data_IF_379733081733
#
_entry.id   IF_379733081733
#
_cell.length_a   1.000
_cell.length_b   1.000
_cell.length_c   1.000
_cell.angle_alpha   90.00
_cell.angle_beta   90.00
_cell.angle_gamma   90.00
#
_symmetry.space_group_name_H-M   'P 1'
#
loop_
_entity.id
_entity.type
_entity.pdbx_description
1 polymer ?
#
# COMPACT_ATOMS: atom_id res chain seq x y z
N UNK A 1 -38.96 12.22 28.09
CA UNK A 1 -38.48 11.78 26.50
C UNK A 1 -39.36 11.39 25.73
N UNK A 2 -39.62 12.59 24.67
CA UNK A 2 -41.17 12.24 23.54
C UNK A 2 -40.51 11.14 22.83
N UNK A 3 -41.39 10.02 22.34
CA UNK A 3 -41.25 9.55 21.47
C UNK A 3 -40.36 9.92 20.06
N UNK A 4 -39.72 9.91 18.89
CA UNK A 4 -39.70 10.50 17.47
C UNK A 4 -40.17 9.80 16.82
N UNK A 5 -41.06 10.73 15.88
CA UNK A 5 -42.17 10.68 15.13
C UNK A 5 -41.08 9.65 13.91
N UNK A 6 -41.79 8.93 13.31
CA UNK A 6 -41.51 7.90 12.48
C UNK A 6 -40.81 8.36 11.44
N UNK A 7 -39.82 8.52 11.00
CA UNK A 7 -39.28 9.23 9.71
C UNK A 7 -40.25 9.01 8.61
N UNK A 8 -40.59 9.58 7.92
CA UNK A 8 -41.04 9.35 6.50
C UNK A 8 -40.56 10.59 5.70
N UNK A 9 -41.41 11.09 4.30
CA UNK A 9 -40.86 12.27 3.46
C UNK A 9 -40.22 13.33 3.52
N UNK A 10 -40.10 14.03 4.71
CA UNK A 10 -39.63 15.17 4.87
C UNK A 10 -38.57 14.95 5.58
N UNK A 11 -38.29 13.95 6.61
CA UNK A 11 -37.07 13.19 7.06
C UNK A 11 -36.25 12.80 5.34
N UNK A 12 -36.82 12.48 4.69
CA UNK A 12 -35.70 11.92 3.54
C UNK A 12 -35.16 13.12 2.81
N UNK A 13 -36.57 14.27 2.52
CA UNK A 13 -36.03 15.50 1.53
C UNK A 13 -35.22 16.56 2.69
N UNK A 14 -35.19 16.83 3.86
CA UNK A 14 -34.16 16.88 4.42
C UNK A 14 -32.89 16.24 4.48
N UNK A 15 -32.63 14.94 4.51
CA UNK A 15 -31.39 14.03 4.16
C UNK A 15 -30.80 14.60 3.21
N UNK A 16 -31.56 14.77 1.78
CA UNK A 16 -31.21 15.03 0.57
C UNK A 16 -30.21 16.55 0.73
N UNK A 17 -31.18 17.28 1.22
CA UNK A 17 -30.62 18.66 0.87
C UNK A 17 -29.51 19.13 2.34
N UNK A 18 -28.92 17.90 3.04
CA UNK A 18 -27.59 17.75 3.36
C UNK A 18 -26.85 17.75 2.90
N UNK A 19 -26.98 16.95 1.82
CA UNK A 19 -25.95 16.31 0.73
C UNK A 19 -25.95 17.28 -0.39
N UNK A 20 -26.66 18.09 -0.64
CA UNK A 20 -26.91 19.45 -1.47
C UNK A 20 -25.85 19.97 -0.86
N UNK A 21 -26.00 20.78 0.66
CA UNK A 21 -25.42 21.72 0.58
C UNK A 21 -23.78 21.19 1.28
N UNK A 22 -23.26 20.21 1.37
CA UNK A 22 -22.08 20.13 1.38
C UNK A 22 -21.41 19.32 -0.26
N UNK A 23 -22.20 19.27 -1.23
CA UNK A 23 -21.77 19.57 -2.50
C UNK A 23 -21.30 21.20 -2.88
N UNK A 24 -22.04 21.96 -2.74
CA UNK A 24 -22.65 23.20 -2.68
C UNK A 24 -20.72 24.15 -2.04
N UNK A 25 -20.86 23.40 -0.78
CA UNK A 25 -19.43 23.80 -0.43
C UNK A 25 -18.42 23.07 -0.64
N UNK A 26 -18.33 21.86 -0.82
CA UNK A 26 -17.64 21.35 -2.38
C UNK A 26 -17.08 22.21 -3.47
N UNK A 27 -18.01 22.52 -4.06
CA UNK A 27 -18.49 23.46 -4.84
C UNK A 27 -17.32 25.08 -5.09
N UNK A 28 -17.74 25.46 -3.84
CA UNK A 28 -17.45 27.12 -3.57
C UNK A 28 -16.01 26.81 -3.13
N UNK A 29 -15.48 25.75 -2.12
CA UNK A 29 -14.05 25.50 -1.78
C UNK A 29 -13.09 25.47 -3.61
N UNK A 30 -13.44 24.83 -4.02
CA UNK A 30 -12.94 24.39 -5.24
C UNK A 30 -12.60 25.90 -5.83
N UNK A 31 -13.67 27.16 -6.11
CA UNK A 31 -13.51 28.08 -6.55
C UNK A 31 -12.20 29.06 -6.25
N UNK A 32 -12.17 28.31 -4.78
CA UNK A 32 -10.91 29.19 -3.95
C UNK A 32 -9.58 29.04 -4.44
N UNK A 33 -9.75 27.57 -5.03
CA UNK A 33 -8.24 27.00 -5.24
C UNK A 33 -6.97 27.58 -6.58
N UNK A 34 -6.39 27.94 -5.88
CA UNK A 34 -5.84 29.23 -6.71
C UNK A 34 -3.74 29.63 -6.41
N UNK A 35 -3.25 30.77 -6.35
CA UNK A 35 -1.92 30.59 -6.25
C UNK A 35 -1.48 29.82 -4.81
N UNK A 36 -2.26 30.40 -3.96
CA UNK A 36 -1.95 29.90 -2.43
C UNK A 36 -2.01 28.32 -2.58
N UNK A 37 -2.58 27.76 -2.99
CA UNK A 37 -2.88 26.04 -3.39
C UNK A 37 -1.27 25.68 -3.84
N UNK A 38 -0.87 26.06 -5.07
CA UNK A 38 -0.11 25.91 -5.40
C UNK A 38 1.15 26.42 -4.84
N UNK A 39 1.30 27.19 -3.70
CA UNK A 39 2.91 27.51 -3.15
C UNK A 39 2.45 26.32 -1.74
N UNK A 40 1.22 25.85 -1.68
CA UNK A 40 1.51 25.11 -0.54
C UNK A 40 1.66 23.75 -0.70
N UNK A 41 1.09 23.57 -2.04
CA UNK A 41 1.37 22.08 -2.82
C UNK A 41 3.25 22.28 -3.07
N UNK A 42 4.18 23.34 -3.40
CA UNK A 42 5.12 23.42 -3.83
C UNK A 42 6.13 23.01 -2.44
N UNK A 43 5.75 23.38 -1.04
CA UNK A 43 6.34 23.68 0.12
C UNK A 43 6.21 21.94 0.49
N UNK A 44 5.03 21.77 0.04
CA UNK A 44 4.40 19.68 0.24
C UNK A 44 5.65 18.89 -0.40
N UNK A 45 5.72 19.50 -1.52
CA UNK A 45 6.98 18.38 -2.54
C UNK A 45 8.22 19.06 -2.31
N UNK A 46 8.40 19.96 -1.85
CA UNK A 46 9.67 20.24 -1.81
C UNK A 46 10.40 19.65 -0.25
N UNK A 47 9.46 19.54 0.89
CA UNK A 47 9.87 18.73 2.37
C UNK A 47 10.95 17.49 2.21
N UNK A 48 11.74 18.14 3.13
CA UNK A 48 12.70 16.94 3.28
C UNK A 48 12.59 16.12 4.37
N UNK A 49 12.14 16.25 5.24
CA UNK A 49 11.30 15.55 6.48
C UNK A 49 10.03 15.15 6.23
N UNK A 50 9.22 15.17 7.63
CA UNK A 50 8.04 14.98 7.09
C UNK A 50 7.06 16.04 7.44
N UNK A 51 5.90 15.65 6.63
CA UNK A 51 4.49 16.65 6.30
C UNK A 51 3.25 16.21 8.12
N UNK A 52 3.90 16.60 8.82
CA UNK A 52 2.86 16.81 10.12
C UNK A 52 1.99 17.26 10.08
N UNK A 53 0.50 16.50 9.96
CA UNK A 53 -0.87 17.27 10.08
C UNK A 53 -0.84 17.02 11.43
N UNK A 54 -1.83 18.43 11.66
CA UNK A 54 -2.17 18.53 13.28
C UNK A 54 -3.88 19.58 13.19
N UNK A 55 -4.35 19.33 13.97
CA UNK A 55 -6.13 19.29 14.54
C UNK A 55 -6.69 18.87 15.17
N UNK A 56 -7.40 19.16 15.74
CA UNK A 56 -8.63 18.62 16.94
C UNK A 56 -9.91 18.76 16.63
N UNK A 57 -10.56 17.79 17.21
CA UNK A 57 -11.89 17.56 16.65
C UNK A 57 -12.24 17.15 15.56
N UNK A 58 -13.45 17.26 15.28
CA UNK A 58 -13.84 16.75 13.35
C UNK A 58 -12.34 17.24 12.51
N UNK A 59 -11.82 18.36 12.39
CA UNK A 59 -10.96 18.80 11.57
C UNK A 59 -9.54 17.97 12.03
N UNK A 60 -9.68 17.21 13.29
CA UNK A 60 -8.14 16.32 14.02
C UNK A 60 -8.57 14.79 13.21
N UNK A 61 -9.87 14.71 12.98
CA UNK A 61 -9.99 13.06 12.17
C UNK A 61 -9.41 13.49 10.62
N UNK A 62 -9.80 14.37 9.92
CA UNK A 62 -9.27 14.86 8.48
C UNK A 62 -8.29 14.85 8.62
N UNK A 63 -7.47 15.60 9.76
CA UNK A 63 -5.69 15.39 10.16
C UNK A 63 -5.15 14.08 9.53
N UNK A 64 -5.60 13.20 10.51
CA UNK A 64 -4.99 11.72 10.75
C UNK A 64 -5.62 11.13 9.29
N UNK A 65 -6.70 11.60 8.74
CA UNK A 65 -7.24 10.54 7.46
C UNK A 65 -5.80 11.27 6.42
N UNK A 66 -5.85 13.03 6.25
CA UNK A 66 -5.07 13.08 5.68
C UNK A 66 -3.34 13.14 5.81
N UNK A 67 -2.85 12.35 6.67
CA UNK A 67 -1.36 12.31 7.26
C UNK A 67 -1.39 10.63 6.71
N UNK A 68 -2.16 9.59 7.03
CA UNK A 68 -2.61 8.41 6.68
C UNK A 68 -2.20 8.76 4.67
N UNK A 69 -3.26 9.45 4.33
CA UNK A 69 -3.14 9.34 2.62
C UNK A 69 -2.29 9.30 2.04
N UNK A 70 -0.98 10.85 2.72
CA UNK A 70 -0.01 11.05 2.03
C UNK A 70 1.07 10.19 2.70
N UNK A 71 1.29 9.23 3.90
CA UNK A 71 2.21 8.40 3.85
C UNK A 71 1.83 7.54 3.08
N UNK A 72 0.79 6.70 2.72
CA UNK A 72 0.34 5.70 2.01
C UNK A 72 0.53 6.20 -0.07
N UNK A 73 0.81 7.32 -0.03
CA UNK A 73 0.98 7.30 -1.10
C UNK A 73 2.50 8.23 -1.43
N UNK A 74 3.45 7.61 -0.86
CA UNK A 74 4.81 7.99 -0.40
C UNK A 74 5.24 9.31 0.24
N UNK A 75 4.83 9.49 0.40
CA UNK A 75 5.17 11.44 1.53
C UNK A 75 5.21 10.63 3.01
N UNK A 76 6.48 10.95 3.10
CA UNK A 76 6.51 10.93 4.94
C UNK A 76 5.66 11.40 6.12
N UNK A 77 4.43 11.29 6.44
CA UNK A 77 3.83 11.88 7.22
C UNK A 77 3.33 10.92 8.76
N UNK A 78 2.79 12.36 9.67
CA UNK A 78 2.66 11.72 10.46
C UNK A 78 1.57 12.63 11.12
N UNK A 79 0.19 12.13 12.07
CA UNK A 79 -0.30 13.09 12.65
C UNK A 79 0.43 13.42 13.58
N UNK A 80 -0.01 14.19 14.45
CA UNK A 80 0.21 15.40 15.76
C UNK A 80 -0.65 16.00 16.41
N UNK A 81 -1.25 14.99 17.61
CA UNK A 81 -2.31 15.69 18.14
C UNK A 81 -2.15 17.22 19.20
N UNK A 82 -2.55 18.28 18.88
CA UNK A 82 -2.36 19.25 19.32
C UNK A 82 -2.41 18.99 21.08
N UNK A 83 -3.18 18.82 21.38
CA UNK A 83 -2.86 18.86 23.25
C UNK A 83 -1.45 17.98 23.74
N UNK A 84 -1.70 16.51 22.55
CA UNK A 84 0.11 15.55 23.63
C UNK A 84 1.08 16.37 22.98
N UNK A 85 1.20 17.46 21.95
CA UNK A 85 2.42 18.35 21.37
C UNK A 85 2.93 18.73 22.76
N UNK A 86 2.08 19.76 23.62
CA UNK A 86 1.97 20.55 24.27
C UNK A 86 2.44 19.56 25.69
N UNK A 87 2.82 18.57 25.87
CA UNK A 87 3.31 17.66 27.08
C UNK A 87 4.74 16.86 26.14
N UNK A 88 5.33 16.74 25.45
CA UNK A 88 6.09 16.06 24.71
C UNK A 88 6.31 15.75 23.01
N UNK A 89 5.39 15.25 22.79
CA UNK A 89 5.23 15.18 21.25
C UNK A 89 5.96 16.32 20.45
N UNK A 90 5.72 17.16 20.37
CA UNK A 90 6.57 18.21 19.71
C UNK A 90 7.96 17.57 19.45
N UNK A 91 8.84 17.04 20.28
CA UNK A 91 9.97 16.33 19.99
C UNK A 91 9.81 15.46 18.46
N UNK A 92 8.55 14.77 18.02
CA UNK A 92 8.95 14.25 16.29
C UNK A 92 8.74 14.81 15.70
N UNK A 93 8.93 16.18 15.99
CA UNK A 93 8.73 17.58 14.63
C UNK A 93 10.23 17.97 14.71
N UNK A 94 10.63 17.66 13.43
CA UNK A 94 11.98 18.41 13.13
C UNK A 94 12.42 19.94 12.05
N UNK A 95 13.57 20.31 12.13
CA UNK A 95 13.53 21.28 11.56
C UNK A 95 13.51 20.36 10.13
N UNK A 96 12.99 21.79 9.14
CA UNK A 96 12.32 21.11 7.81
C UNK A 96 11.34 20.59 7.11
N UNK A 97 10.47 19.95 8.41
CA UNK A 97 9.16 19.50 8.41
C UNK A 97 8.65 20.55 8.18
N UNK A 98 7.33 20.37 7.50
CA UNK A 98 6.43 20.66 6.84
C UNK A 98 4.73 20.94 7.50
N UNK A 99 3.88 21.71 8.42
CA UNK A 99 3.22 21.18 9.26
C UNK A 99 2.25 21.86 8.82
N UNK A 100 0.60 20.85 8.59
CA UNK A 100 -0.18 20.80 8.19
C UNK A 100 -1.55 21.43 8.96
N UNK A 101 -1.65 22.41 9.51
CA UNK A 101 -2.36 22.94 10.79
C UNK A 101 -3.93 23.02 10.31
N UNK A 102 -4.72 22.30 10.78
CA UNK A 102 -6.54 22.08 10.03
C UNK A 102 -7.20 22.81 11.37
N UNK A 103 -7.77 23.89 11.29
CA UNK A 103 -9.35 24.72 12.25
C UNK A 103 -9.73 24.79 11.39
N UNK A 104 -11.42 24.63 11.08
CA UNK A 104 -11.97 25.67 10.40
C UNK A 104 -12.65 26.97 11.33
N UNK A 105 -12.60 26.90 12.42
CA UNK A 105 -12.46 28.09 12.59
C UNK A 105 -11.29 29.50 12.74
N UNK A 106 -10.41 28.73 12.71
CA UNK A 106 -8.42 28.99 13.02
C UNK A 106 -8.60 29.99 14.10
N UNK A 107 -9.61 29.31 15.58
CA UNK A 107 -9.43 29.77 16.60
C UNK A 107 -8.87 28.79 17.79
N UNK A 108 -8.75 27.88 16.95
CA UNK A 108 -8.65 26.78 18.29
C UNK A 108 -6.94 26.75 18.92
N UNK A 109 -7.47 27.14 20.03
CA UNK A 109 -6.88 27.49 21.04
C UNK A 109 -5.34 26.65 21.58
N UNK A 110 -5.59 25.19 21.43
CA UNK A 110 -4.64 23.83 21.42
C UNK A 110 -3.57 24.42 20.14
N UNK A 111 -4.61 24.26 18.97
CA UNK A 111 -3.58 24.07 17.73
C UNK A 111 -3.06 26.54 17.49
N UNK A 112 -3.33 27.08 18.00
CA UNK A 112 -2.61 28.16 18.24
C UNK A 112 -1.68 28.42 19.02
N UNK A 113 -1.75 27.85 20.03
CA UNK A 113 -0.47 27.78 21.01
C UNK A 113 1.10 26.46 20.46
N UNK A 114 0.19 25.90 19.50
CA UNK A 114 1.78 24.87 18.91
C UNK A 114 2.53 26.36 17.91
N UNK A 115 1.92 27.13 17.14
CA UNK A 115 3.02 27.63 16.38
C UNK A 115 4.16 28.19 16.57
N UNK A 116 4.07 29.06 17.52
CA UNK A 116 5.01 29.64 18.36
C UNK A 116 6.33 28.51 18.50
N UNK A 117 5.83 27.08 19.33
CA UNK A 117 7.18 26.49 19.23
C UNK A 117 7.63 25.88 17.87
N UNK A 118 6.67 25.69 17.16
CA UNK A 118 6.76 24.64 15.69
C UNK A 118 7.89 25.46 14.77
N UNK A 119 7.42 26.84 14.91
CA UNK A 119 8.16 27.67 14.51
C UNK A 119 9.80 27.38 15.15
N UNK A 120 10.24 27.89 16.55
CA UNK A 120 11.49 27.90 17.29
C UNK A 120 12.11 26.56 16.80
N UNK A 121 11.48 25.26 16.13
CA UNK A 121 12.35 24.14 15.87
C UNK A 121 12.63 24.26 14.35
N UNK A 122 12.30 24.97 13.84
CA UNK A 122 12.45 25.41 12.22
C UNK A 122 11.29 24.90 10.83
N UNK A 123 10.46 24.18 11.61
CA UNK A 123 9.38 23.79 10.51
C UNK A 123 8.38 24.78 10.17
N UNK A 124 7.93 24.68 8.84
CA UNK A 124 6.97 25.63 8.61
C UNK A 124 5.71 25.41 8.87
N UNK A 125 4.98 26.52 8.99
CA UNK A 125 3.51 26.26 9.34
C UNK A 125 2.46 26.20 8.07
N UNK A 126 1.20 25.80 7.44
CA UNK A 126 0.34 26.04 6.67
C UNK A 126 -0.91 25.99 7.60
N UNK A 127 -1.55 26.84 7.74
CA UNK A 127 -2.95 27.21 7.97
C UNK A 127 -3.94 26.81 6.75
N UNK A 128 -4.67 25.71 7.57
CA UNK A 128 -5.89 25.31 6.84
C UNK A 128 -7.18 25.96 7.30
N UNK A 129 -7.57 26.32 6.71
CA UNK A 129 -9.16 27.28 7.54
C UNK A 129 -10.12 27.78 6.74
N UNK A 130 -11.53 28.12 7.51
CA UNK A 130 -12.76 28.26 6.86
C UNK A 130 -12.61 29.72 6.74
N UNK A 131 -11.64 30.70 7.37
CA UNK A 131 -11.17 31.74 7.40
C UNK A 131 -10.12 32.40 7.36
N UNK A 132 -9.52 32.89 6.46
CA UNK A 132 -8.24 33.52 6.08
C UNK A 132 -7.88 34.68 6.96
N UNK A 133 -8.74 35.48 7.34
CA UNK A 133 -8.37 36.55 8.40
C UNK A 133 -8.51 35.77 9.95
N UNK A 134 -8.47 34.81 9.83
CA UNK A 134 -8.03 33.93 11.24
C UNK A 134 -7.04 34.39 12.15
N UNK A 135 -7.23 34.06 13.57
CA UNK A 135 -6.09 33.95 14.57
C UNK A 135 -4.89 33.03 14.45
N UNK A 136 -4.89 32.01 13.42
CA UNK A 136 -4.33 31.07 13.18
C UNK A 136 -3.34 31.38 11.78
N UNK A 137 -4.51 31.98 10.23
CA UNK A 137 -3.85 32.45 9.36
C UNK A 137 -3.31 33.57 9.68
N UNK A 138 -3.28 34.42 10.63
CA UNK A 138 -1.93 35.46 10.77
C UNK A 138 -1.10 35.22 11.03
N UNK A 139 -0.59 33.97 12.24
CA UNK A 139 0.49 33.48 12.64
C UNK A 139 1.20 32.55 11.70
N UNK A 140 0.59 31.89 10.71
CA UNK A 140 0.70 30.63 9.58
C UNK A 140 1.85 31.32 8.50
N UNK A 141 2.60 30.66 8.61
CA UNK A 141 3.83 30.93 6.62
C UNK A 141 3.04 30.99 5.61
N UNK A 142 2.31 29.98 5.36
CA UNK A 142 1.02 30.15 4.34
C UNK A 142 -0.37 29.79 4.91
N UNK A 143 -1.39 30.29 3.79
CA UNK A 143 -2.74 30.07 4.28
C UNK A 143 -3.52 28.80 3.08
N UNK A 144 -4.34 28.54 3.22
CA UNK A 144 -4.88 27.78 2.46
C UNK A 144 -6.38 28.11 2.89
N UNK A 145 -7.19 28.56 2.62
CA UNK A 145 -8.71 29.59 2.65
C UNK A 145 -9.50 28.36 1.88
N UNK A 146 -10.05 27.68 3.40
CA UNK A 146 -11.38 26.26 2.38
C UNK A 146 -12.89 27.77 1.97
N UNK A 147 -12.70 28.62 3.11
CA UNK A 147 -13.69 29.62 3.26
C UNK A 147 -14.99 29.51 4.37
N UNK A 148 -15.76 30.79 4.41
CA UNK A 148 -16.76 30.06 5.83
C UNK A 148 -17.93 29.58 5.45
N UNK A 149 -18.14 28.36 5.76
CA UNK A 149 -19.35 27.51 4.80
C UNK A 149 -20.53 27.51 6.19
N UNK A 150 -21.57 27.72 5.44
CA UNK A 150 -22.95 27.26 6.54
C UNK A 150 -23.18 25.87 6.65
N UNK A 151 -23.33 25.55 7.60
CA UNK A 151 -23.48 24.56 8.00
C UNK A 151 -24.99 23.61 7.58
N UNK A 152 -24.83 22.60 7.27
CA UNK A 152 -26.46 22.03 7.31
C UNK A 152 -26.97 21.13 8.50
N UNK A 153 -26.33 21.49 9.82
CA UNK A 153 -27.59 20.97 10.47
C UNK A 153 -28.35 21.87 11.29
N UNK A 154 -29.58 21.68 11.52
CA UNK A 154 -30.67 22.02 12.11
C UNK A 154 -30.08 23.42 13.11
N UNK A 155 -29.19 23.46 13.72
CA UNK A 155 -28.84 24.39 15.00
C UNK A 155 -27.67 25.15 14.12
N UNK A 156 -27.29 24.72 12.66
CA UNK A 156 -26.28 25.59 12.37
C UNK A 156 -24.39 25.03 13.30
N UNK A 157 -24.31 24.52 14.22
CA UNK A 157 -23.47 24.39 14.99
C UNK A 157 -22.84 22.83 14.42
N UNK A 158 -23.23 22.08 14.23
CA UNK A 158 -22.52 20.48 13.67
C UNK A 158 -21.90 20.87 12.68
N UNK A 159 -20.19 20.96 12.65
CA UNK A 159 -19.43 20.72 11.37
C UNK A 159 -20.02 19.91 10.63
N UNK A 160 -20.76 19.84 9.21
CA UNK A 160 -21.37 18.79 8.01
C UNK A 160 -20.65 19.55 6.89
N UNK A 161 -21.02 20.60 5.92
CA UNK A 161 -20.61 21.42 4.74
C UNK A 161 -19.48 21.77 5.21
N UNK A 162 -18.80 22.10 6.07
CA UNK A 162 -17.50 22.82 6.50
C UNK A 162 -16.59 21.55 6.63
N UNK A 163 -17.03 19.94 7.29
CA UNK A 163 -15.97 19.41 7.19
C UNK A 163 -16.03 18.24 5.89
N UNK A 164 -16.91 18.57 4.88
CA UNK A 164 -16.84 18.43 3.27
C UNK A 164 -16.04 18.75 3.15
N UNK A 165 -16.05 20.30 2.79
CA UNK A 165 -14.83 20.69 1.57
C UNK A 165 -13.86 20.44 2.20
N UNK A 166 -13.44 20.85 3.74
CA UNK A 166 -12.29 20.53 4.12
C UNK A 166 -11.75 19.59 3.76
N UNK A 167 -12.45 18.39 3.78
CA UNK A 167 -11.77 16.98 3.62
C UNK A 167 -11.24 16.98 1.86
N UNK A 168 -12.70 17.39 1.16
CA UNK A 168 -12.10 17.30 -0.37
C UNK A 168 -11.19 17.76 -0.78
N UNK A 169 -10.63 19.58 -0.29
CA UNK A 169 -9.50 20.46 -0.49
C UNK A 169 -8.60 19.43 -0.01
N UNK A 170 -8.16 18.65 0.89
CA UNK A 170 -6.83 17.80 1.71
C UNK A 170 -7.07 16.96 1.01
N UNK A 171 -8.11 16.06 0.37
CA UNK A 171 -8.32 15.57 -0.88
C UNK A 171 -7.23 15.87 -2.16
N UNK A 172 -7.81 16.90 -2.52
CA UNK A 172 -7.11 17.53 -3.53
C UNK A 172 -5.85 17.81 -3.46
N UNK A 173 -5.22 18.25 -2.40
CA UNK A 173 -3.78 18.60 -2.33
C UNK A 173 -2.88 16.95 -2.29
N UNK A 174 -3.42 15.96 -1.71
CA UNK A 174 -2.60 14.62 -1.36
C UNK A 174 -2.66 13.86 -2.69
N UNK A 175 -3.40 13.88 -3.68
CA UNK A 175 -4.12 13.92 -4.93
C UNK A 175 -2.90 14.62 -6.44
N UNK A 176 -3.32 15.56 -6.23
CA UNK A 176 -2.05 16.63 -6.89
C UNK A 176 -0.60 16.15 -6.53
N UNK A 177 -0.40 16.35 -5.32
CA UNK A 177 1.06 16.07 -4.89
C UNK A 177 1.13 14.35 -4.86
N UNK A 178 0.83 13.47 -5.58
CA UNK A 178 0.93 12.37 -5.56
C UNK A 178 1.15 12.61 -7.36
N UNK A 179 0.04 13.28 -8.10
CA UNK A 179 0.37 13.00 -9.39
C UNK A 179 1.77 14.09 -9.65
N UNK A 180 2.02 15.05 -8.92
CA UNK A 180 3.08 15.68 -9.14
C UNK A 180 4.81 14.68 -9.23
N UNK A 181 4.79 14.25 -8.06
CA UNK A 181 6.10 13.00 -7.85
C UNK A 181 5.32 11.87 -8.63
N UNK A 182 4.67 11.81 -9.79
CA UNK A 182 4.76 10.74 -10.48
C UNK A 182 4.47 9.14 -10.03
N UNK A 183 4.20 9.49 -8.26
CA UNK A 183 4.42 7.92 -7.65
C UNK A 183 3.14 6.76 -8.56
N UNK A 184 4.01 5.36 -8.60
CA UNK A 184 3.64 4.60 -9.58
C UNK A 184 2.48 3.72 -8.80
N UNK A 185 1.89 2.67 -9.20
CA UNK A 185 1.52 1.62 -8.81
C UNK A 185 2.37 0.58 -7.86
N UNK A 186 3.44 0.37 -8.39
CA UNK A 186 4.55 -0.88 -7.67
C UNK A 186 4.65 0.49 -6.61
N UNK A 187 5.64 1.44 -6.48
CA UNK A 187 5.92 2.19 -5.24
C UNK A 187 4.52 1.99 -4.28
N UNK A 188 3.01 2.09 -4.72
CA UNK A 188 2.00 2.05 -3.99
C UNK A 188 1.63 0.38 -3.52
N UNK A 189 2.43 -0.40 -4.02
CA UNK A 189 1.95 -1.68 -3.59
C UNK A 189 2.99 -1.79 -2.58
N UNK A 190 4.26 -1.38 -2.38
CA UNK A 190 5.56 -1.96 -1.97
C UNK A 190 4.84 -1.16 -0.34
N UNK A 191 3.71 0.27 -0.46
CA UNK A 191 3.37 0.42 1.24
C UNK A 191 2.17 -0.34 1.49
N UNK A 192 1.99 -1.01 0.65
CA UNK A 192 0.34 -2.03 0.97
C UNK A 192 0.50 -3.36 0.89
N UNK A 193 1.71 -4.03 1.53
CA UNK A 193 2.31 -5.46 1.55
C UNK A 193 0.49 -6.26 1.26
N UNK A 194 0.12 -6.14 2.15
CA UNK A 194 -1.34 -7.00 3.05
C UNK A 194 -2.19 -6.60 1.57
N UNK A 195 -2.85 -6.18 0.81
CA UNK A 195 -3.51 -5.49 -0.39
C UNK A 195 -3.50 -6.22 -1.38
N UNK A 196 -4.61 -6.52 -2.35
CA UNK A 196 -4.62 -6.88 -3.58
C UNK A 196 -3.75 -6.62 -4.56
N UNK A 197 -2.94 -5.15 -4.65
CA UNK A 197 -2.29 -4.75 -5.24
C UNK A 197 -1.25 -5.01 -4.97
N UNK A 198 -0.71 -4.92 -3.02
CA UNK A 198 0.60 -5.42 -3.18
C UNK A 198 0.89 -6.80 -3.29
N UNK A 199 0.16 -7.53 -2.97
CA UNK A 199 0.14 -8.88 -3.75
C UNK A 199 0.61 -9.26 -5.19
N UNK A 200 0.37 -7.98 -6.12
CA UNK A 200 -0.01 -8.51 -7.27
C UNK A 200 1.45 -7.85 -8.33
N UNK A 201 2.38 -6.97 -7.20
CA UNK A 201 4.25 -6.76 -7.56
C UNK A 201 4.87 -7.82 -6.98
N UNK A 202 4.52 -8.79 -5.81
CA UNK A 202 5.25 -9.79 -5.31
C UNK A 202 6.59 -10.70 -6.50
N UNK A 203 7.65 -10.84 -6.44
CA UNK A 203 8.51 -11.62 -7.27
C UNK A 203 8.89 -12.87 -6.87
N UNK A 204 8.99 -14.09 -7.67
CA UNK A 204 9.25 -15.26 -7.45
C UNK A 204 10.21 -15.48 -6.68
N UNK A 205 11.34 -14.87 -6.19
CA UNK A 205 12.56 -14.41 -5.47
C UNK A 205 11.58 -14.57 -3.85
N UNK A 206 10.82 -13.87 -3.73
CA UNK A 206 10.14 -13.70 -2.39
C UNK A 206 9.05 -14.58 -1.66
N UNK A 207 8.63 -15.86 -3.05
CA UNK A 207 7.93 -16.67 -2.50
C UNK A 207 8.14 -18.44 -2.97
N UNK A 208 9.97 -18.33 -3.74
CA UNK A 208 10.19 -19.79 -4.54
C UNK A 208 10.81 -20.42 -3.26
N UNK A 209 10.81 -21.60 -2.96
CA UNK A 209 11.70 -22.28 -2.28
C UNK A 209 13.01 -22.42 -3.04
N UNK A 210 14.35 -21.71 -2.21
CA UNK A 210 15.36 -21.84 -2.57
C UNK A 210 16.46 -22.44 -1.56
N UNK A 211 17.91 -22.45 -1.39
CA UNK A 211 18.89 -23.31 -0.80
C UNK A 211 18.40 -24.56 -0.36
N UNK A 212 18.45 -25.14 1.12
CA UNK A 212 18.35 -26.82 1.48
C UNK A 212 16.46 -27.03 1.28
N UNK A 213 15.55 -25.83 0.39
CA UNK A 213 14.34 -26.26 0.22
C UNK A 213 14.29 -26.32 -1.12
N UNK A 214 15.50 -26.17 -2.13
CA UNK A 214 15.29 -26.64 -3.51
C UNK A 214 15.28 -27.81 -3.95
N UNK A 215 15.26 -28.66 -3.81
CA UNK A 215 15.75 -30.04 -4.15
C UNK A 215 16.39 -30.09 -6.05
N UNK A 216 17.26 -30.24 -6.06
CA UNK A 216 18.32 -30.65 -7.00
C UNK A 216 18.94 -32.10 -7.35
N UNK A 217 18.82 -32.82 -8.42
CA UNK A 217 19.32 -34.06 -8.72
C UNK A 217 20.30 -34.20 -9.83
N UNK A 218 21.70 -34.34 -9.93
CA UNK A 218 22.10 -34.75 -11.12
C UNK A 218 21.49 -35.46 -12.09
N UNK A 219 21.54 -35.34 -13.61
CA UNK A 219 20.34 -36.14 -14.71
C UNK A 219 21.28 -37.55 -14.86
N UNK A 220 22.66 -37.77 -13.89
CA UNK A 220 22.97 -39.13 -13.78
C UNK A 220 22.37 -40.07 -12.72
N UNK A 221 21.74 -38.96 -11.67
CA UNK A 221 20.98 -39.89 -10.68
C UNK A 221 20.22 -41.03 -10.95
N UNK A 222 19.91 -42.13 -9.66
CA UNK A 222 19.31 -42.53 -10.19
C UNK A 222 17.58 -42.54 -9.27
N UNK A 223 16.75 -43.23 -9.81
CA UNK A 223 15.04 -42.92 -9.62
C UNK A 223 15.32 -42.68 -8.04
N UNK A 224 15.91 -43.61 -7.61
CA UNK A 224 15.77 -43.86 -6.09
C UNK A 224 16.10 -43.21 -5.36
N UNK A 225 17.23 -42.35 -5.68
CA UNK A 225 17.79 -41.28 -4.93
C UNK A 225 17.17 -39.90 -5.19
N UNK A 226 16.55 -39.38 -6.59
CA UNK A 226 15.43 -38.90 -6.79
C UNK A 226 14.24 -38.78 -5.80
N UNK A 227 13.98 -39.69 -5.80
CA UNK A 227 12.54 -39.81 -4.96
C UNK A 227 12.93 -39.61 -3.14
N UNK A 228 14.33 -40.09 -3.15
CA UNK A 228 14.81 -39.46 -1.45
C UNK A 228 14.91 -38.07 -1.58
N UNK A 229 15.92 -37.65 -2.43
CA UNK A 229 15.83 -36.24 -2.26
C UNK A 229 14.65 -35.41 -2.28
N UNK A 230 13.64 -35.56 -3.32
CA UNK A 230 12.00 -35.05 -2.88
C UNK A 230 11.79 -35.05 -1.47
N UNK A 231 12.06 -36.38 -0.94
CA UNK A 231 10.70 -36.80 0.31
C UNK A 231 11.30 -36.42 1.38
N UNK A 232 13.04 -35.61 1.12
CA UNK A 232 13.67 -35.46 2.26
C UNK A 232 13.80 -33.84 1.96
N UNK A 233 13.76 -33.11 1.39
CA UNK A 233 13.36 -31.56 0.80
C UNK A 233 12.75 -30.92 1.65
N UNK A 234 12.71 -30.11 2.75
CA UNK A 234 11.82 -29.34 3.52
C UNK A 234 10.24 -29.02 2.71
N UNK A 235 9.40 -28.94 3.04
CA UNK A 235 8.16 -28.67 2.87
C UNK A 235 7.70 -29.88 1.85
N UNK A 236 8.91 -30.92 1.34
CA UNK A 236 8.34 -31.93 0.81
C UNK A 236 7.70 -31.68 -1.04
N UNK A 237 8.60 -30.37 -2.01
CA UNK A 237 7.86 -29.88 -2.93
C UNK A 237 7.64 -30.71 -4.31
N UNK A 238 7.28 -32.21 -4.25
CA UNK A 238 6.91 -33.18 -4.54
C UNK A 238 7.70 -33.36 -6.24
N UNK A 239 8.74 -32.17 -6.25
CA UNK A 239 9.24 -32.18 -7.43
C UNK A 239 10.95 -32.35 -7.23
N UNK A 240 12.12 -32.37 -8.37
CA UNK A 240 13.45 -31.73 -8.16
C UNK A 240 13.65 -31.56 -9.17
N UNK A 241 14.43 -30.70 -9.17
CA UNK A 241 14.84 -29.58 -10.27
C UNK A 241 16.22 -30.77 -10.85
N UNK A 242 16.41 -31.03 -12.18
CA UNK A 242 17.68 -32.17 -12.93
C UNK A 242 18.19 -31.39 -13.50
N UNK A 243 19.63 -31.37 -13.29
CA UNK A 243 20.86 -30.95 -13.97
C UNK A 243 21.74 -31.58 -14.48
N UNK A 244 22.43 -31.35 -15.64
CA UNK A 244 24.14 -31.56 -16.08
C UNK A 244 24.95 -31.45 -15.40
N UNK A 245 26.42 -32.02 -15.75
CA UNK A 245 27.63 -31.43 -15.03
C UNK A 245 27.80 -30.56 -14.99
N UNK A 246 27.29 -29.28 -15.79
CA UNK A 246 27.83 -28.05 -15.25
C UNK A 246 26.69 -27.05 -14.80
N UNK A 247 26.16 -28.19 -13.82
CA UNK A 247 25.21 -27.47 -12.86
C UNK A 247 23.55 -26.60 -13.46
N UNK A 248 23.29 -26.58 -14.83
CA UNK A 248 22.56 -26.27 -15.75
C UNK A 248 21.51 -26.91 -15.84
N UNK A 249 20.03 -26.30 -15.63
CA UNK A 249 18.87 -27.25 -15.51
C UNK A 249 18.68 -27.81 -17.16
N UNK A 250 17.83 -29.34 -17.17
CA UNK A 250 17.75 -29.71 -18.55
C UNK A 250 16.66 -30.88 -18.19
N UNK A 251 15.93 -30.57 -17.11
CA UNK A 251 14.84 -31.28 -16.82
C UNK A 251 14.09 -31.25 -15.46
N UNK A 252 12.73 -31.71 -15.27
CA UNK A 252 12.55 -31.60 -13.51
C UNK A 252 11.73 -32.83 -13.66
N UNK A 253 11.77 -33.92 -12.39
CA UNK A 253 11.05 -34.67 -12.06
C UNK A 253 10.03 -34.96 -10.85
N UNK A 254 9.02 -35.01 -10.92
CA UNK A 254 7.67 -34.95 -10.52
C UNK A 254 6.90 -36.08 -10.00
N UNK A 255 6.17 -36.07 -8.52
CA UNK A 255 5.12 -37.03 -8.13
C UNK A 255 4.36 -37.68 -9.15
N UNK A 256 3.57 -36.28 -10.37
CA UNK A 256 3.00 -36.82 -11.18
C UNK A 256 3.97 -38.07 -12.59
N UNK A 257 5.20 -37.44 -12.15
CA UNK A 257 6.18 -38.92 -13.53
C UNK A 257 6.42 -40.10 -12.56
N UNK A 258 6.58 -40.02 -11.17
CA UNK A 258 6.75 -41.17 -10.22
C UNK A 258 5.43 -42.00 -10.72
N UNK A 259 4.11 -41.36 -10.63
CA UNK A 259 2.66 -42.17 -10.47
C UNK A 259 2.51 -42.63 -11.97
N UNK A 260 2.79 -41.84 -13.19
CA UNK A 260 2.60 -42.63 -14.26
C UNK A 260 3.82 -43.76 -14.92
N UNK A 261 4.79 -43.87 -14.31
CA UNK A 261 5.58 -44.26 -14.05
C UNK A 261 5.19 -46.21 -13.36
N UNK A 262 4.38 -45.79 -12.69
CA UNK A 262 4.05 -47.12 -11.79
C UNK A 262 2.58 -47.23 -12.48
N UNK A 263 2.03 -46.49 -12.85
CA UNK A 263 0.92 -47.07 -13.66
C UNK A 263 1.22 -47.50 -15.14
N UNK A 264 1.68 -47.39 -15.90
CA UNK A 264 3.06 -48.58 -16.75
C UNK A 264 3.51 -49.48 -16.18
N UNK A 265 3.34 -49.85 -15.06
CA UNK A 265 3.97 -51.41 -14.75
C UNK A 265 5.86 -50.72 -14.36
N UNK A 266 6.39 -49.83 -14.26
CA UNK A 266 7.37 -49.70 -14.50
C UNK A 266 8.05 -49.13 -13.16
N UNK A 267 8.62 -50.60 -12.71
CA UNK A 267 9.09 -50.72 -10.86
C UNK A 267 10.59 -50.22 -10.99
N UNK A 268 11.54 -50.16 -12.00
CA UNK A 268 13.06 -49.87 -12.09
C UNK A 268 13.49 -48.91 -11.07
N UNK A 269 13.68 -48.48 -10.12
CA UNK A 269 13.82 -47.07 -9.83
C UNK A 269 15.53 -47.36 -9.77
N UNK A 270 16.10 -48.20 -10.53
CA UNK A 270 17.74 -48.29 -10.72
C UNK A 270 18.23 -47.36 -12.22
N UNK A 271 17.34 -47.15 -12.54
CA UNK A 271 17.43 -46.18 -14.02
C UNK A 271 17.67 -44.97 -13.68
N UNK A 272 18.77 -44.38 -14.77
CA UNK A 272 18.79 -42.74 -14.22
C UNK A 272 17.47 -41.96 -14.58
N UNK A 273 17.28 -40.82 -13.68
CA UNK A 273 16.48 -39.87 -14.07
C UNK A 273 16.42 -38.76 -14.75
N UNK A 274 17.41 -39.05 -15.89
CA UNK A 274 17.10 -38.31 -17.02
C UNK A 274 16.11 -39.02 -18.31
N UNK A 275 16.36 -40.43 -17.75
CA UNK A 275 15.28 -41.33 -18.88
C UNK A 275 13.56 -41.12 -18.57
N UNK A 276 13.34 -40.82 -17.50
CA UNK A 276 12.05 -40.65 -17.10
C UNK A 276 11.47 -39.27 -16.93
N UNK A 277 12.47 -37.71 -16.46
CA UNK A 277 12.08 -36.95 -16.57
C UNK A 277 11.49 -36.23 -17.58
N UNK A 278 10.51 -35.18 -17.03
CA UNK A 278 10.24 -34.07 -17.66
C UNK A 278 11.44 -33.13 -18.30
N UNK A 279 11.60 -33.58 -19.64
CA UNK A 279 12.83 -32.47 -20.42
C UNK A 279 12.12 -31.24 -20.91
N UNK A 280 12.89 -30.31 -20.81
CA UNK A 280 12.93 -28.69 -20.89
C UNK A 280 11.74 -28.39 -20.45
N UNK A 281 11.62 -28.15 -19.06
CA UNK A 281 10.48 -27.48 -18.73
C UNK A 281 10.48 -26.25 -18.88
N UNK A 282 9.08 -25.63 -18.54
CA UNK A 282 8.69 -24.45 -18.85
C UNK A 282 9.88 -23.36 -16.95
N UNK A 283 10.29 -22.52 -17.35
CA UNK A 283 10.72 -22.03 -16.09
C UNK A 283 10.58 -20.74 -15.95
N UNK A 284 10.66 -20.01 -15.06
CA UNK A 284 10.80 -18.28 -14.45
C UNK A 284 12.06 -17.61 -13.61
N UNK A 285 12.04 -16.84 -14.46
CA UNK A 285 13.18 -16.06 -13.08
C UNK A 285 12.68 -15.65 -11.86
N UNK A 286 13.79 -15.40 -10.85
CA UNK A 286 13.55 -14.99 -9.65
C UNK A 286 13.02 -13.62 -9.61
N UNK A 287 13.30 -12.40 -11.17
CA UNK A 287 12.71 -11.15 -10.77
C UNK A 287 11.32 -11.44 -11.45
N UNK A 288 11.07 -12.38 -11.98
CA UNK A 288 9.77 -12.13 -12.55
C UNK A 288 8.55 -12.22 -11.50
N UNK A 289 6.92 -11.61 -11.66
CA UNK A 289 6.10 -11.83 -10.96
C UNK A 289 5.69 -12.86 -10.70
N UNK A 290 5.10 -12.98 -9.44
CA UNK A 290 4.39 -14.34 -9.26
C UNK A 290 3.00 -14.65 -10.33
N UNK A 291 2.81 -13.75 -10.72
CA UNK A 291 1.58 -13.46 -11.51
C UNK A 291 2.04 -14.33 -12.80
N UNK A 292 2.86 -14.29 -13.39
CA UNK A 292 3.53 -14.62 -14.45
C UNK A 292 4.10 -15.94 -14.59
N UNK A 293 4.61 -16.71 -13.05
CA UNK A 293 4.59 -17.97 -12.58
C UNK A 293 3.07 -18.66 -12.56
N UNK A 294 1.99 -18.17 -12.00
CA UNK A 294 0.60 -18.58 -12.16
C UNK A 294 0.17 -18.82 -13.22
N UNK A 295 0.05 -17.77 -14.25
CA UNK A 295 -0.33 -17.88 -15.34
C UNK A 295 0.45 -18.97 -16.43
N UNK A 296 1.87 -19.39 -16.30
CA UNK A 296 2.55 -20.38 -16.73
C UNK A 296 2.13 -21.52 -16.62
N UNK A 297 2.01 -21.81 -14.99
CA UNK A 297 1.53 -22.98 -14.15
C UNK A 297 0.43 -23.50 -14.58
N UNK A 298 -0.97 -22.47 -15.08
CA UNK A 298 -2.40 -22.61 -15.66
C UNK A 298 -2.14 -23.39 -17.07
N UNK A 299 -1.49 -22.50 -17.58
CA UNK A 299 -1.41 -22.50 -19.36
C UNK A 299 -0.36 -23.83 -19.42
N UNK A 300 0.44 -24.62 -19.31
CA UNK A 300 1.29 -25.64 -18.96
C UNK A 300 0.53 -26.78 -18.21
N UNK A 301 -0.54 -26.59 -17.36
CA UNK A 301 -1.00 -27.62 -16.44
C UNK A 301 -0.23 -28.52 -15.57
N UNK A 302 0.76 -27.62 -15.14
CA UNK A 302 1.84 -27.91 -13.82
C UNK A 302 1.74 -27.31 -12.46
N UNK A 303 2.00 -27.58 -11.56
CA UNK A 303 1.92 -27.59 -10.09
C UNK A 303 3.43 -26.60 -9.47
N UNK A 304 4.20 -27.51 -10.10
CA UNK A 304 5.82 -26.78 -10.15
C UNK A 304 6.52 -25.92 -11.07
N UNK A 305 7.12 -24.90 -10.80
CA UNK A 305 7.67 -24.39 -11.70
C UNK A 305 9.20 -24.26 -11.68
N UNK A 306 10.56 -24.57 -11.96
CA UNK A 306 11.93 -24.37 -11.57
C UNK A 306 12.12 -22.89 -12.03
N UNK A 307 12.73 -22.33 -10.83
CA UNK A 307 13.38 -20.67 -11.17
C UNK A 307 14.53 -21.06 -11.66
N UNK A 308 15.22 -20.23 -12.58
CA UNK A 308 16.96 -20.59 -13.04
C UNK A 308 17.00 -18.68 -13.31
N UNK A 309 18.26 -18.89 -12.56
CA UNK A 309 19.35 -17.71 -13.03
C UNK A 309 19.80 -17.25 -15.04
N UNK A 310 20.45 -16.51 -14.77
CA UNK A 310 20.77 -16.08 -16.36
C UNK A 310 21.51 -16.87 -16.70
N UNK A 311 22.20 -17.65 -16.50
CA UNK A 311 23.41 -18.52 -16.68
C UNK A 311 22.63 -20.32 -16.72
N UNK A 312 21.54 -20.19 -16.19
CA UNK A 312 20.46 -21.55 -16.53
C UNK A 312 20.71 -22.50 -15.29
N UNK A 313 20.85 -21.84 -14.26
CA UNK A 313 20.64 -22.99 -12.73
C UNK A 313 20.09 -22.67 -12.51
N UNK A 314 19.45 -24.04 -11.64
CA UNK A 314 18.21 -23.71 -10.54
C UNK A 314 18.25 -23.43 -9.55
N UNK A 315 18.28 -22.03 -9.19
CA UNK A 315 18.12 -21.28 -8.03
C UNK A 315 16.87 -21.28 -6.93
N UNK A 316 15.61 -21.75 -7.74
CA UNK A 316 14.61 -22.22 -6.59
C UNK A 316 13.73 -23.12 -7.35
N UNK A 317 12.71 -23.12 -6.56
CA UNK A 317 11.47 -24.39 -7.40
C UNK A 317 10.10 -23.30 -6.70
N UNK A 318 9.30 -22.98 -7.74
CA UNK A 318 7.82 -21.88 -6.95
C UNK A 318 6.86 -23.25 -7.38
N UNK A 319 5.91 -23.54 -6.02
CA UNK A 319 4.78 -24.68 -6.07
C UNK A 319 3.55 -23.80 -5.83
N UNK A 320 2.82 -24.70 -6.42
CA UNK A 320 1.57 -23.89 -5.97
C UNK A 320 0.79 -23.42 -4.96
N UNK A 321 1.49 -24.31 -3.81
CA UNK A 321 1.10 -24.47 -2.52
C UNK A 321 1.73 -23.10 -1.73
N UNK A 322 2.84 -22.58 -2.42
CA UNK A 322 3.53 -21.76 -2.19
C UNK A 322 2.87 -20.46 -2.31
N UNK A 323 2.25 -20.27 -3.87
CA UNK A 323 1.32 -19.30 -3.83
C UNK A 323 0.34 -19.11 -3.38
N UNK A 324 -0.80 -19.90 -3.05
CA UNK A 324 -1.60 -20.29 -1.93
C UNK A 324 -1.49 -19.52 -0.91
N UNK A 325 -0.21 -20.29 0.11
CA UNK A 325 0.36 -19.30 1.30
C UNK A 325 0.48 -17.74 1.14
N UNK A 326 1.04 -17.55 -0.29
CA UNK A 326 1.02 -16.05 -0.50
C UNK A 326 -0.31 -15.42 -0.52
N UNK A 327 -1.34 -16.27 -0.35
CA UNK A 327 -2.76 -15.71 -0.72
C UNK A 327 -2.68 -14.84 -2.31
N UNK A 328 -2.44 -15.55 -2.92
CA UNK A 328 -2.05 -14.72 -4.69
C UNK A 328 -3.11 -15.40 -5.30
N UNK A 329 -3.84 -16.27 -5.17
CA UNK A 329 -5.15 -17.36 -5.59
C UNK A 329 -6.27 -17.03 -4.16
#
# INVERSE_FOLDING_TARGET
MRRPARPGAEELAYARGVLDAEAEAIAGAKERLGPSFLRVLSLLLGCEGHVVVTGLGKPGFIAQRLSATLASTGIPSLYLHPAEAMHGDLGRVSRGDVVLALSNSGATEEVLRLVPALRRIGAKVVAITGDGGSPLARIADLVLDVGSIPEACPLGLVPTASSAALHAVTDALAMTALKCRQFSSEEYAVLHPGGKLGRSVLRVFEVMRSGDSNPVVPATARLSEAVVVMTNTPGRPGAANVVDGAGRLVGIFTDGDLRRLVERGRSDFEVEVRTVMGQHPRCVSPEDLVLTAITLMREAHVDQLPVVDAEGHPVGLIDVQDVLAARMV
#
